data_IF_648966821010
#
_entry.id   IF_648966821010
#
_cell.length_a   1.000
_cell.length_b   1.000
_cell.length_c   1.000
_cell.angle_alpha   90.00
_cell.angle_beta   90.00
_cell.angle_gamma   90.00
#
_symmetry.space_group_name_H-M   'P 1'
#
loop_
_entity.id
_entity.type
_entity.pdbx_description
1 polymer ?
#
# COMPACT_ATOMS: atom_id res chain seq x y z
N UNK A 1 -16.36 -11.78 -10.64
CA UNK A 1 -15.86 -10.44 -10.46
C UNK A 1 -14.64 -10.41 -9.48
N UNK A 2 -13.44 -9.98 -10.20
CA UNK A 2 -12.48 -10.18 -9.09
C UNK A 2 -12.42 -9.29 -8.10
N UNK A 3 -11.89 -9.62 -6.82
CA UNK A 3 -12.09 -8.74 -5.97
C UNK A 3 -10.51 -8.71 -5.47
N UNK A 4 -10.08 -7.20 -5.64
CA UNK A 4 -8.65 -7.24 -5.32
C UNK A 4 -8.34 -6.07 -4.19
N UNK A 5 -7.61 -6.22 -2.97
CA UNK A 5 -7.12 -5.43 -1.81
C UNK A 5 -6.72 -4.01 -2.39
N UNK A 6 -6.75 -2.85 -2.40
CA UNK A 6 -5.74 -1.57 -2.81
C UNK A 6 -4.29 -1.67 -2.81
N UNK A 7 -3.71 -2.75 -1.73
CA UNK A 7 -2.48 -2.94 -2.44
C UNK A 7 -2.05 -4.26 -3.92
N UNK A 8 -3.03 -5.29 -3.77
CA UNK A 8 -3.31 -6.10 -5.14
C UNK A 8 -3.61 -5.27 -6.15
N UNK A 9 -4.18 -4.33 -6.40
CA UNK A 9 -4.72 -3.19 -7.34
C UNK A 9 -3.27 -2.32 -7.84
N UNK A 10 -2.60 -1.80 -6.51
CA UNK A 10 -1.36 -1.00 -6.52
C UNK A 10 0.09 -1.91 -7.43
N UNK A 11 -0.09 -3.52 -7.41
CA UNK A 11 0.77 -4.19 -7.75
C UNK A 11 0.39 -4.16 -9.26
N UNK A 12 -0.61 -4.43 -10.01
CA UNK A 12 -0.91 -4.65 -10.91
C UNK A 12 -0.55 -2.82 -11.70
N UNK A 13 -1.16 -2.15 -11.10
CA UNK A 13 -0.46 -0.73 -11.91
C UNK A 13 0.66 -0.38 -12.18
N UNK A 14 1.54 -1.17 -10.79
CA UNK A 14 3.13 -1.08 -11.18
C UNK A 14 3.70 -1.75 -12.58
N UNK A 15 2.74 -3.07 -12.67
CA UNK A 15 3.23 -4.10 -13.45
C UNK A 15 2.67 -3.37 -15.06
N UNK A 16 1.66 -2.48 -15.10
CA UNK A 16 1.55 -1.41 -16.13
C UNK A 16 2.09 -0.06 -16.20
N UNK A 17 2.99 0.09 -15.42
CA UNK A 17 3.91 0.89 -15.38
C UNK A 17 3.18 2.52 -15.03
N UNK A 18 1.71 2.02 -14.24
CA UNK A 18 1.11 3.53 -13.95
C UNK A 18 1.49 4.43 -12.58
N UNK A 19 1.57 5.66 -12.52
CA UNK A 19 1.93 6.42 -11.68
C UNK A 19 1.35 5.86 -10.55
N UNK A 20 1.85 5.30 -9.32
CA UNK A 20 1.14 5.19 -8.33
C UNK A 20 1.72 5.87 -7.05
N UNK A 21 1.18 6.12 -5.43
CA UNK A 21 2.17 6.89 -4.59
C UNK A 21 2.81 5.31 -3.97
N UNK A 22 4.42 5.82 -3.84
CA UNK A 22 4.85 4.60 -2.69
C UNK A 22 4.41 4.05 -1.59
N UNK A 23 4.54 3.38 -1.30
CA UNK A 23 3.79 2.53 -0.39
C UNK A 23 3.70 0.78 0.18
N UNK A 24 3.68 0.43 0.58
CA UNK A 24 4.16 -1.02 1.05
C UNK A 24 3.05 -1.70 2.27
N UNK A 25 2.94 -2.66 2.40
CA UNK A 25 1.86 -3.36 3.10
C UNK A 25 2.74 -3.43 4.12
N UNK A 26 2.44 -3.33 5.63
CA UNK A 26 3.01 -4.09 6.97
C UNK A 26 1.58 -5.21 7.99
N UNK A 27 2.32 -5.83 8.39
CA UNK A 27 1.58 -6.88 9.01
C UNK A 27 1.41 -6.58 10.79
N UNK A 28 2.59 -5.75 10.59
CA UNK A 28 2.81 -5.23 12.66
C UNK A 28 2.81 -3.49 12.57
N UNK A 29 2.48 -3.23 13.65
CA UNK A 29 2.85 -1.71 13.94
C UNK A 29 4.51 -1.49 13.58
N UNK A 30 5.72 -2.27 13.81
CA UNK A 30 6.57 -2.35 13.62
C UNK A 30 7.29 -1.98 12.45
N UNK A 31 6.81 -2.86 11.38
CA UNK A 31 6.84 -2.73 10.07
C UNK A 31 6.31 -1.42 9.59
N UNK A 32 5.08 -1.11 10.16
CA UNK A 32 4.58 -0.19 9.60
C UNK A 32 5.59 1.30 9.62
N UNK A 33 6.24 1.55 10.78
CA UNK A 33 6.89 2.40 11.00
C UNK A 33 8.58 2.47 10.60
N UNK A 34 8.83 1.46 9.81
CA UNK A 34 10.14 0.97 9.30
C UNK A 34 9.60 1.25 7.83
N UNK A 35 8.51 1.05 7.22
CA UNK A 35 8.23 1.53 5.93
C UNK A 35 8.21 2.97 5.63
N UNK A 36 7.14 3.36 6.74
CA UNK A 36 7.14 5.21 6.98
C UNK A 36 8.45 5.92 6.64
N UNK A 37 9.78 5.35 7.65
CA UNK A 37 11.03 5.56 7.85
C UNK A 37 11.47 5.41 6.38
N UNK A 38 11.35 4.48 5.77
CA UNK A 38 11.89 4.51 4.48
C UNK A 38 11.39 5.37 3.65
N UNK A 39 10.31 5.90 3.21
CA UNK A 39 9.38 6.66 2.88
C UNK A 39 9.77 7.68 2.46
N UNK A 40 9.99 8.58 3.83
CA UNK A 40 11.03 9.87 4.18
C UNK A 40 9.88 10.61 4.17
N UNK A 41 8.64 10.71 4.18
CA UNK A 41 7.57 11.70 3.89
C UNK A 41 6.72 11.32 5.05
N UNK A 42 5.57 12.68 4.92
CA UNK A 42 4.42 11.90 5.62
C UNK A 42 3.75 11.27 4.85
N UNK A 43 3.30 10.13 6.13
CA UNK A 43 2.51 8.51 5.31
C UNK A 43 1.00 9.04 5.92
N UNK A 44 -0.07 7.88 5.27
CA UNK A 44 -1.09 7.29 5.72
C UNK A 44 -1.08 6.21 5.77
N UNK A 45 -1.77 5.51 6.84
CA UNK A 45 -2.18 4.17 7.07
C UNK A 45 -3.34 3.89 6.55
N UNK A 46 -3.49 2.94 5.71
CA UNK A 46 -4.80 2.36 5.65
C UNK A 46 -4.83 0.79 5.98
N UNK A 47 -6.17 0.07 6.48
CA UNK A 47 -6.41 -1.07 6.83
C UNK A 47 -7.01 -1.83 5.20
N UNK A 48 -6.38 -2.88 4.81
CA UNK A 48 -6.39 -3.60 3.76
C UNK A 48 -7.57 -4.38 4.23
N UNK A 49 -9.11 -3.94 3.67
CA UNK A 49 -10.43 -4.27 4.04
C UNK A 49 -10.98 -4.29 2.89
N UNK A 50 -12.48 -4.50 2.38
CA UNK A 50 -13.25 -4.63 1.73
C UNK A 50 -14.47 -3.73 2.31
N UNK A 51 -14.22 -2.39 2.14
CA UNK A 51 -15.26 -1.11 2.75
C UNK A 51 -15.64 -0.07 1.93
N UNK A 52 -16.53 -0.06 1.46
CA UNK A 52 -17.28 1.30 0.73
C UNK A 52 -17.17 2.50 1.75
#
# INVERSE_FOLDING_TARGET
>A
MARLNEHEGKALFKIAKMPIPQGDVAKTPEEARKIAEKIGKPVVIKVQIWTG
#
